data_IF_345258872859
#
_entry.id   IF_345258872859
#
_cell.length_a   1.000
_cell.length_b   1.000
_cell.length_c   1.000
_cell.angle_alpha   90.00
_cell.angle_beta   90.00
_cell.angle_gamma   90.00
#
_symmetry.space_group_name_H-M   'P 1'
#
loop_
_entity.id
_entity.type
_entity.pdbx_description
1 polymer ?
#
# COMPACT_ATOMS: atom_id res chain seq x y z
N UNK A 1 27.08 40.07 -36.45
CA UNK A 1 26.67 38.63 -36.78
C UNK A 1 27.13 38.14 -38.06
N UNK A 2 28.24 36.58 -37.77
CA UNK A 2 28.39 36.01 -39.27
C UNK A 2 27.40 35.13 -39.49
N UNK A 3 27.24 35.69 -41.22
CA UNK A 3 25.78 34.96 -41.52
C UNK A 3 25.88 32.91 -40.79
N UNK A 4 26.58 32.73 -41.02
CA UNK A 4 26.60 30.77 -40.34
C UNK A 4 25.81 31.03 -39.47
N UNK A 5 26.25 32.03 -37.94
CA UNK A 5 25.49 31.40 -36.75
C UNK A 5 24.03 32.19 -37.05
N UNK A 6 23.56 33.24 -38.01
CA UNK A 6 22.39 33.62 -38.16
C UNK A 6 21.64 32.63 -38.96
N UNK A 7 22.14 31.97 -39.99
CA UNK A 7 21.29 30.57 -40.35
C UNK A 7 21.20 29.46 -39.40
N UNK A 8 22.29 29.16 -38.41
CA UNK A 8 22.14 27.80 -37.54
C UNK A 8 20.90 28.37 -36.35
N UNK A 9 20.73 29.38 -35.91
CA UNK A 9 20.05 30.43 -35.17
C UNK A 9 18.34 30.02 -35.54
N UNK A 10 18.37 30.51 -37.01
CA UNK A 10 16.96 30.31 -37.94
C UNK A 10 16.81 28.72 -38.01
N UNK A 11 17.45 27.88 -38.22
CA UNK A 11 17.05 26.49 -38.13
C UNK A 11 16.64 26.05 -37.01
N UNK A 12 16.95 26.45 -35.68
CA UNK A 12 16.96 25.86 -34.51
C UNK A 12 15.82 27.03 -33.80
N UNK A 13 15.13 27.93 -34.43
CA UNK A 13 14.64 27.92 -34.30
C UNK A 13 13.25 27.80 -35.00
N UNK A 14 13.36 27.00 -36.30
CA UNK A 14 12.39 26.71 -37.01
C UNK A 14 12.20 25.42 -36.74
N UNK A 15 12.98 24.34 -36.05
CA UNK A 15 13.00 22.94 -35.46
C UNK A 15 13.55 22.83 -33.83
N UNK A 16 12.53 23.40 -32.93
CA UNK A 16 13.76 23.56 -31.88
C UNK A 16 13.74 22.00 -31.49
N UNK A 17 14.59 21.37 -31.49
CA UNK A 17 15.22 20.12 -30.51
C UNK A 17 14.78 20.49 -29.18
N UNK A 18 13.35 19.33 -29.13
CA UNK A 18 13.24 19.31 -27.69
C UNK A 18 13.69 18.13 -26.84
N UNK A 19 14.96 18.31 -25.87
CA UNK A 19 15.56 17.86 -25.44
C UNK A 19 15.09 17.01 -24.57
N UNK A 20 13.87 17.13 -24.14
CA UNK A 20 13.24 15.67 -23.51
C UNK A 20 12.38 15.40 -23.59
N UNK A 21 12.56 15.05 -25.29
CA UNK A 21 11.12 14.12 -26.00
C UNK A 21 11.63 12.79 -25.03
N UNK A 22 12.87 12.31 -24.99
CA UNK A 22 12.99 11.14 -24.74
C UNK A 22 12.49 10.56 -23.11
N UNK A 23 13.12 11.73 -22.44
CA UNK A 23 12.72 11.59 -21.48
C UNK A 23 11.21 11.42 -20.64
N UNK A 24 10.38 12.71 -21.93
CA UNK A 24 8.92 13.05 -21.71
C UNK A 24 8.16 11.25 -21.83
N UNK A 25 8.46 11.05 -23.09
CA UNK A 25 8.21 9.75 -23.58
C UNK A 25 8.36 8.33 -22.70
N UNK A 26 9.24 8.48 -21.59
CA UNK A 26 9.86 7.46 -20.92
C UNK A 26 8.70 8.13 -19.60
N UNK A 27 8.17 8.99 -19.06
CA UNK A 27 7.69 9.63 -17.94
C UNK A 27 5.89 8.89 -18.32
N UNK A 28 5.43 9.31 -19.65
CA UNK A 28 3.90 8.49 -19.92
C UNK A 28 4.26 7.16 -20.15
N UNK A 29 4.99 6.42 -20.34
CA UNK A 29 5.09 4.84 -20.32
C UNK A 29 5.00 4.76 -19.03
N UNK A 30 5.59 5.42 -17.96
CA UNK A 30 5.80 5.05 -16.06
C UNK A 30 4.35 5.55 -15.89
N UNK A 31 4.18 6.27 -15.96
CA UNK A 31 2.88 6.88 -15.46
C UNK A 31 1.76 5.73 -16.13
N UNK A 32 1.62 5.45 -17.30
CA UNK A 32 0.74 4.63 -17.59
C UNK A 32 1.22 2.87 -17.06
N UNK A 33 2.23 2.35 -16.75
CA UNK A 33 2.75 1.49 -16.18
C UNK A 33 2.27 1.19 -14.97
N UNK A 34 2.22 2.94 -13.77
CA UNK A 34 1.77 2.43 -13.04
C UNK A 34 0.01 2.73 -12.79
N UNK A 35 -0.54 2.98 -13.39
CA UNK A 35 -1.45 3.72 -14.00
C UNK A 35 -2.49 4.44 -13.24
N UNK A 36 -1.31 5.79 -13.29
CA UNK A 36 -1.50 7.10 -12.54
C UNK A 36 -1.27 6.85 -11.27
N UNK A 37 -0.82 5.97 -10.28
CA UNK A 37 -0.25 5.70 -9.20
C UNK A 37 0.59 6.75 -8.55
N UNK A 38 2.17 7.05 -9.39
CA UNK A 38 3.64 7.13 -9.09
C UNK A 38 3.06 9.01 -9.18
N UNK A 39 3.21 9.83 -8.23
CA UNK A 39 3.75 11.17 -8.55
C UNK A 39 5.00 11.21 -8.67
N UNK A 40 5.61 12.27 -9.14
CA UNK A 40 7.13 12.86 -9.46
C UNK A 40 8.29 12.42 -8.83
N UNK A 41 7.96 11.99 -7.73
CA UNK A 41 9.21 11.55 -6.68
C UNK A 41 9.25 10.14 -7.27
N UNK A 42 8.22 9.58 -7.37
CA UNK A 42 8.43 7.94 -7.68
C UNK A 42 8.38 7.32 -9.20
N UNK A 43 8.05 8.98 -9.86
CA UNK A 43 8.81 8.92 -11.49
C UNK A 43 10.51 9.20 -11.54
N UNK A 44 10.41 9.43 -10.72
CA UNK A 44 12.13 9.94 -10.51
C UNK A 44 12.80 8.83 -10.24
N UNK A 45 12.46 8.24 -8.92
CA UNK A 45 12.83 6.82 -8.89
C UNK A 45 12.86 6.21 -10.13
N UNK A 46 11.84 5.59 -10.51
CA UNK A 46 11.67 5.05 -11.67
C UNK A 46 12.63 4.77 -12.57
N UNK A 47 12.68 6.06 -13.47
CA UNK A 47 13.29 6.88 -14.29
C UNK A 47 15.09 6.81 -13.92
N UNK A 48 15.45 6.41 -12.60
CA UNK A 48 16.78 6.19 -12.23
C UNK A 48 17.22 4.87 -12.85
N UNK A 49 16.41 4.23 -12.17
CA UNK A 49 16.29 2.66 -12.40
C UNK A 49 15.96 2.15 -13.60
N UNK A 50 15.85 2.99 -14.73
CA UNK A 50 15.71 2.72 -16.41
C UNK A 50 17.44 3.24 -16.43
N UNK A 51 18.36 4.04 -16.01
CA UNK A 51 19.40 4.58 -16.07
C UNK A 51 19.13 5.74 -16.45
N UNK A 52 18.13 6.54 -16.41
CA UNK A 52 18.25 8.07 -16.81
C UNK A 52 18.46 8.99 -15.26
N UNK A 53 19.25 9.85 -15.95
CA UNK A 53 20.20 10.94 -14.52
C UNK A 53 19.38 11.88 -14.99
N UNK A 54 17.96 12.19 -14.18
CA UNK A 54 16.92 13.63 -14.35
C UNK A 54 16.96 13.81 -12.51
N UNK A 55 16.79 15.22 -12.91
CA UNK A 55 16.80 15.94 -11.52
C UNK A 55 15.42 16.16 -11.76
N UNK A 56 14.69 15.91 -9.85
CA UNK A 56 13.27 15.60 -10.02
C UNK A 56 12.42 16.75 -9.90
N UNK A 57 13.09 17.99 -10.10
CA UNK A 57 12.35 19.20 -10.47
C UNK A 57 11.87 19.54 -12.20
N UNK A 58 12.85 18.81 -12.89
CA UNK A 58 12.90 18.25 -14.60
C UNK A 58 11.78 17.81 -14.74
N UNK A 59 11.36 16.50 -13.83
CA UNK A 59 10.62 15.54 -13.97
C UNK A 59 9.15 16.13 -13.56
N UNK A 60 9.17 17.12 -12.65
CA UNK A 60 7.66 17.57 -12.16
C UNK A 60 7.33 18.77 -13.11
N UNK A 61 8.41 19.42 -13.58
CA UNK A 61 8.07 20.09 -14.98
C UNK A 61 7.17 19.66 -16.36
N UNK A 62 7.72 18.61 -16.22
CA UNK A 62 7.16 17.69 -17.39
C UNK A 62 6.20 17.10 -17.68
N UNK A 63 5.46 16.45 -16.20
CA UNK A 63 4.42 16.05 -15.59
C UNK A 63 3.51 17.01 -15.64
N UNK A 64 3.78 18.21 -15.28
CA UNK A 64 2.94 19.44 -15.22
C UNK A 64 2.19 19.97 -16.90
N UNK A 65 3.56 20.00 -17.40
CA UNK A 65 3.58 20.24 -19.36
C UNK A 65 2.42 19.53 -19.83
N UNK A 66 2.84 17.80 -19.42
CA UNK A 66 1.84 16.90 -20.36
C UNK A 66 0.98 16.56 -19.26
N UNK A 67 0.28 17.27 -17.87
CA UNK A 67 -1.39 17.00 -17.39
C UNK A 67 -1.14 15.78 -16.62
N UNK A 68 0.40 15.00 -16.23
CA UNK A 68 0.46 13.55 -15.52
C UNK A 68 0.70 13.68 -14.18
N UNK A 69 0.14 14.31 -13.93
CA UNK A 69 0.25 14.96 -12.33
C UNK A 69 -0.57 14.01 -10.91
N UNK A 70 -0.05 13.16 -10.25
CA UNK A 70 -0.98 12.34 -9.67
C UNK A 70 -2.17 12.80 -9.57
N UNK A 71 -2.79 12.33 -9.23
CA UNK A 71 -4.57 12.66 -8.47
C UNK A 71 -5.06 11.79 -7.37
N UNK A 72 -4.64 10.92 -7.28
CA UNK A 72 -4.99 9.53 -6.61
C UNK A 72 -5.10 9.85 -5.07
N UNK A 73 -3.92 10.93 -4.69
CA UNK A 73 -4.61 11.39 -2.96
C UNK A 73 -4.90 12.36 -2.90
N UNK A 74 -6.30 12.58 -2.20
CA UNK A 74 -7.05 13.81 -2.40
C UNK A 74 -7.55 13.55 -0.78
N UNK A 75 -7.08 14.54 -0.18
CA UNK A 75 -7.08 14.88 1.39
C UNK A 75 -8.86 14.83 1.33
N UNK A 76 -8.77 14.04 2.28
CA UNK A 76 -10.30 13.39 3.12
C UNK A 76 -9.77 13.26 4.48
N UNK A 77 -11.17 13.81 5.28
CA UNK A 77 -11.36 13.79 6.69
C UNK A 77 -11.69 12.47 7.16
N UNK A 78 -11.24 12.19 7.86
CA UNK A 78 -11.73 10.67 8.36
C UNK A 78 -11.85 10.78 9.83
N UNK A 79 -13.46 9.95 10.25
CA UNK A 79 -13.86 10.03 11.63
C UNK A 79 -13.43 8.41 12.02
N UNK A 80 -12.31 8.54 13.27
CA UNK A 80 -12.30 7.79 13.75
C UNK A 80 -13.52 7.30 14.78
N UNK A 81 -13.47 5.63 14.75
CA UNK A 81 -14.37 4.91 15.48
C UNK A 81 -13.70 3.56 16.10
N UNK A 82 -13.37 3.86 17.36
CA UNK A 82 -13.27 2.40 18.05
C UNK A 82 -14.22 1.46 18.05
N UNK A 83 -13.94 0.28 18.23
CA UNK A 83 -14.85 -0.90 18.54
C UNK A 83 -15.44 -0.58 20.16
N UNK A 84 -16.69 -0.87 20.10
CA UNK A 84 -17.36 -0.80 21.38
C UNK A 84 -18.27 -2.27 21.62
N UNK A 85 -17.49 -3.10 20.96
CA UNK A 85 -18.27 -4.94 21.72
C UNK A 85 -17.75 -5.01 22.66
N UNK A 86 -18.12 -6.13 23.21
CA UNK A 86 -17.51 -6.73 24.73
C UNK A 86 -16.16 -7.35 24.68
N UNK A 87 -15.24 -7.14 25.20
CA UNK A 87 -13.91 -7.55 25.57
C UNK A 87 -13.62 -8.67 26.29
N UNK A 88 -13.06 -9.02 25.13
CA UNK A 88 -12.05 -10.50 25.66
C UNK A 88 -11.06 -10.43 26.18
N UNK A 89 -9.85 -11.39 25.80
CA UNK A 89 -8.62 -11.39 26.47
C UNK A 89 -8.18 -10.01 25.89
N UNK A 90 -7.07 -9.38 26.39
CA UNK A 90 -6.35 -8.60 26.04
C UNK A 90 -5.31 -9.05 25.27
N UNK A 91 -4.40 -8.59 24.75
CA UNK A 91 -2.55 -9.20 24.99
C UNK A 91 -2.17 -7.34 25.26
N UNK A 92 -1.31 -7.36 26.01
CA UNK A 92 -0.20 -6.14 26.46
C UNK A 92 0.62 -5.44 25.12
N UNK A 93 0.08 -4.33 24.88
CA UNK A 93 1.28 -3.26 23.99
C UNK A 93 2.60 -3.89 23.89
N UNK A 94 2.99 -4.59 23.08
CA UNK A 94 4.75 -5.14 23.50
C UNK A 94 5.35 -4.48 22.60
N UNK A 95 4.84 -4.14 21.09
CA UNK A 95 4.98 -3.47 19.85
C UNK A 95 5.63 -2.03 20.51
N UNK A 96 4.83 -1.05 21.57
CA UNK A 96 5.00 0.38 21.68
C UNK A 96 5.39 1.28 20.73
N UNK A 97 4.95 1.25 19.69
CA UNK A 97 5.20 1.79 18.64
C UNK A 97 6.54 1.82 17.46
N UNK A 98 7.50 0.68 18.19
CA UNK A 98 8.18 0.72 17.84
C UNK A 98 8.14 -0.60 16.29
N UNK A 99 7.81 0.27 15.63
CA UNK A 99 7.56 -0.36 13.96
C UNK A 99 9.13 -0.73 12.99
N UNK A 100 10.25 -1.74 13.85
CA UNK A 100 11.02 -2.08 13.33
C UNK A 100 11.81 -3.45 13.56
N UNK A 101 11.88 -3.86 12.52
CA UNK A 101 12.49 -5.64 12.18
C UNK A 101 13.68 -5.39 11.38
N UNK A 102 14.33 -6.22 11.91
CA UNK A 102 16.25 -6.56 11.82
C UNK A 102 15.79 -7.48 10.73
N UNK A 103 14.99 -8.36 10.62
CA UNK A 103 14.72 -9.47 9.37
C UNK A 103 13.50 -9.84 9.33
N UNK A 104 13.03 -10.68 7.90
CA UNK A 104 12.00 -11.06 8.16
C UNK A 104 10.92 -12.02 8.56
N UNK A 105 9.93 -11.92 8.95
CA UNK A 105 9.13 -12.23 10.29
C UNK A 105 9.32 -12.46 11.70
N UNK A 106 9.43 -11.17 11.84
CA UNK A 106 10.25 -10.87 12.89
C UNK A 106 8.84 -10.19 13.92
N UNK A 107 8.33 -9.10 13.07
CA UNK A 107 7.09 -8.11 13.22
C UNK A 107 6.32 -8.51 11.98
N UNK A 108 5.12 -8.95 12.72
CA UNK A 108 3.35 -9.13 11.47
C UNK A 108 2.64 -7.53 12.14
N UNK A 109 1.75 -7.21 11.12
CA UNK A 109 0.82 -5.90 11.83
C UNK A 109 -0.24 -6.76 10.69
N UNK A 110 -1.70 -7.02 11.35
CA UNK A 110 -2.67 -7.43 10.89
C UNK A 110 -3.64 -6.15 11.50
N UNK A 111 -4.91 -5.85 10.52
CA UNK A 111 -5.97 -5.51 10.66
C UNK A 111 -7.26 -5.80 9.80
N UNK A 112 -8.48 -5.20 9.63
CA UNK A 112 -9.41 -5.41 9.21
C UNK A 112 -9.88 -4.26 8.30
N UNK A 113 -10.44 -4.30 6.88
CA UNK A 113 -10.62 -3.14 6.28
C UNK A 113 -12.58 -3.63 5.67
N UNK A 114 -12.96 -2.63 5.10
CA UNK A 114 -14.04 -2.95 4.64
C UNK A 114 -13.88 -2.07 2.93
N UNK A 115 -14.28 -2.26 2.65
CA UNK A 115 -14.68 -1.72 0.96
C UNK A 115 -16.30 -2.16 0.99
N UNK A 116 -16.83 -0.95 -0.03
CA UNK A 116 -18.41 -0.77 -0.34
C UNK A 116 -18.37 -0.13 -1.28
N UNK A 117 -18.90 -1.12 -2.49
CA UNK A 117 -19.25 -0.22 -4.08
C UNK A 117 -20.72 0.53 -3.56
N UNK A 118 -20.56 1.97 -4.22
CA UNK A 118 -21.74 2.42 -4.19
C UNK A 118 -22.64 1.82 -4.68
N UNK A 119 -24.47 1.98 -4.17
CA UNK A 119 -25.54 1.24 -4.43
C UNK A 119 -25.65 0.24 -4.39
N UNK A 120 -24.54 -0.71 -3.61
CA UNK A 120 -24.50 -1.97 -2.89
C UNK A 120 -24.88 -1.73 -1.44
N UNK A 121 -25.69 -2.92 -1.06
CA UNK A 121 -25.93 -3.14 0.81
C UNK A 121 -24.80 -3.80 0.89
N UNK A 122 -23.92 -4.77 0.13
CA UNK A 122 -23.27 -5.91 0.72
C UNK A 122 -21.83 -4.81 0.74
N UNK A 123 -21.12 -5.52 1.79
CA UNK A 123 -19.12 -5.19 1.85
C UNK A 123 -18.66 -6.51 1.64
N UNK A 124 -17.23 -6.10 1.70
CA UNK A 124 -16.18 -6.56 1.24
C UNK A 124 -15.01 -6.72 2.15
N UNK A 125 -14.87 -7.19 2.94
CA UNK A 125 -14.09 -7.12 3.80
C UNK A 125 -12.43 -7.90 3.40
N UNK A 126 -10.97 -7.22 3.99
CA UNK A 126 -10.18 -7.79 3.33
C UNK A 126 -9.25 -7.99 5.07
N UNK A 127 -8.83 -8.72 5.07
CA UNK A 127 -8.30 -9.16 6.32
C UNK A 127 -6.54 -9.56 6.01
N UNK A 128 -5.52 -8.92 5.64
CA UNK A 128 -4.17 -8.63 5.58
C UNK A 128 -2.94 -8.83 7.09
N UNK A 129 -2.18 -9.66 6.33
CA UNK A 129 -0.97 -9.45 7.15
C UNK A 129 0.20 -8.33 6.47
N UNK A 130 1.12 -7.92 7.62
CA UNK A 130 2.18 -7.05 6.80
C UNK A 130 3.34 -6.99 7.46
N UNK A 131 3.90 -7.72 6.93
CA UNK A 131 5.87 -8.23 7.73
C UNK A 131 6.31 -6.54 7.24
N UNK A 132 6.93 -6.23 8.73
CA UNK A 132 7.30 -4.35 8.71
C UNK A 132 8.93 -4.59 7.97
N UNK A 133 9.22 -6.02 8.18
CA UNK A 133 10.63 -5.93 7.74
C UNK A 133 10.97 -5.33 6.11
N UNK A 134 9.66 -5.80 5.28
CA UNK A 134 10.07 -5.43 3.64
C UNK A 134 8.79 -4.48 3.48
N UNK A 135 8.19 -4.22 4.41
CA UNK A 135 6.68 -3.99 4.58
C UNK A 135 5.93 -4.45 2.99
N UNK A 136 6.06 -5.76 3.05
CA UNK A 136 5.20 -6.65 2.28
C UNK A 136 4.08 -7.38 2.60
N UNK A 137 2.99 -7.70 1.85
CA UNK A 137 1.71 -8.33 2.11
C UNK A 137 2.03 -9.90 2.55
N UNK A 138 2.26 -10.51 3.45
CA UNK A 138 2.92 -11.58 3.16
C UNK A 138 1.86 -13.03 2.87
N UNK A 139 0.31 -12.31 3.57
CA UNK A 139 -0.87 -13.36 3.13
C UNK A 139 -2.17 -12.36 3.60
N UNK A 140 -3.37 -12.47 3.04
CA UNK A 140 -4.46 -12.05 3.01
C UNK A 140 -5.63 -12.94 2.81
N UNK A 141 -7.03 -12.59 3.56
CA UNK A 141 -8.25 -13.23 3.30
C UNK A 141 -9.29 -12.51 2.75
N UNK A 142 -9.87 -12.22 1.95
CA UNK A 142 -10.78 -11.48 1.49
C UNK A 142 -12.23 -12.52 1.42
N UNK A 143 -13.36 -11.32 2.40
CA UNK A 143 -14.83 -12.59 2.90
C UNK A 143 -15.92 -11.56 2.74
N UNK A 144 -17.34 -11.76 2.41
CA UNK A 144 -18.38 -11.13 2.68
C UNK A 144 -18.98 -10.86 4.03
N UNK A 145 -18.21 -11.66 5.09
CA UNK A 145 -18.28 -11.63 6.46
C UNK A 145 -17.57 -11.58 7.34
N UNK A 146 -16.99 -10.39 8.43
CA UNK A 146 -16.35 -10.11 9.14
C UNK A 146 -16.12 -11.36 10.20
N UNK A 147 -16.26 -12.62 9.62
CA UNK A 147 -15.95 -13.74 10.95
C UNK A 147 -14.69 -13.74 10.95
N UNK A 148 -14.73 -14.66 12.06
CA UNK A 148 -13.39 -15.43 12.74
C UNK A 148 -12.51 -15.95 11.76
N UNK A 149 -12.85 -16.68 10.85
CA UNK A 149 -12.77 -17.19 9.57
C UNK A 149 -12.06 -16.77 8.75
N UNK A 150 -12.19 -15.09 8.60
CA UNK A 150 -11.64 -14.58 7.69
C UNK A 150 -10.23 -14.29 8.67
N UNK A 151 -10.09 -13.64 9.78
CA UNK A 151 -8.71 -13.70 10.44
C UNK A 151 -7.84 -15.19 10.26
N UNK A 152 -8.72 -16.18 10.83
CA UNK A 152 -7.80 -17.35 11.29
C UNK A 152 -7.60 -18.06 9.84
N UNK A 153 -8.11 -17.62 8.83
CA UNK A 153 -7.82 -18.80 7.56
C UNK A 153 -6.55 -17.92 6.76
N UNK A 154 -6.57 -16.51 6.94
CA UNK A 154 -5.12 -15.60 6.96
C UNK A 154 -3.93 -15.76 7.60
N UNK A 155 -4.14 -16.02 8.66
CA UNK A 155 -2.74 -16.46 9.69
C UNK A 155 -2.32 -17.90 9.09
N UNK A 156 -3.35 -18.68 9.22
CA UNK A 156 -3.47 -19.79 8.73
C UNK A 156 -2.25 -20.00 7.36
N UNK A 157 -2.63 -19.63 6.21
CA UNK A 157 -1.80 -19.50 5.41
C UNK A 157 -0.62 -18.78 5.66
N UNK A 158 -0.38 -17.75 6.06
CA UNK A 158 0.86 -16.91 6.34
C UNK A 158 2.02 -17.96 7.30
N UNK A 159 1.17 -18.99 8.27
CA UNK A 159 2.01 -19.98 9.02
C UNK A 159 2.46 -21.01 7.51
N UNK A 160 1.77 -21.47 6.40
CA UNK A 160 1.84 -22.52 5.63
C UNK A 160 2.91 -21.92 5.14
N UNK A 161 3.29 -20.79 4.65
CA UNK A 161 4.06 -20.31 3.46
C UNK A 161 5.39 -19.52 4.48
N UNK A 162 5.42 -18.96 6.07
CA UNK A 162 6.91 -18.71 6.25
C UNK A 162 6.76 -19.54 7.85
N UNK A 163 7.68 -20.84 7.33
CA UNK A 163 7.66 -21.70 8.70
C UNK A 163 8.80 -21.40 9.73
N UNK A 164 9.75 -20.03 9.61
CA UNK A 164 11.01 -19.51 10.46
C UNK A 164 10.04 -18.04 11.04
N UNK A 165 8.83 -18.80 12.13
CA UNK A 165 8.40 -18.10 13.04
C UNK A 165 8.79 -17.94 14.50
N UNK A 166 10.53 -18.21 14.45
CA UNK A 166 11.07 -17.78 15.80
C UNK A 166 10.83 -16.57 16.10
N UNK A 167 10.35 -16.39 17.38
CA UNK A 167 10.49 -15.15 18.13
C UNK A 167 9.45 -14.05 17.42
N UNK A 168 8.42 -14.80 16.46
CA UNK A 168 7.35 -13.76 15.85
C UNK A 168 6.52 -13.09 16.78
N UNK A 169 6.27 -11.33 16.55
CA UNK A 169 5.42 -10.79 17.44
C UNK A 169 4.34 -10.41 16.31
N UNK A 170 3.26 -10.74 16.49
CA UNK A 170 2.06 -10.28 16.06
C UNK A 170 1.00 -9.45 16.44
N UNK A 171 0.64 -7.99 15.73
CA UNK A 171 0.30 -7.01 16.65
C UNK A 171 -0.75 -6.90 15.78
N UNK A 172 -1.99 -6.25 16.79
CA UNK A 172 -3.48 -6.28 15.54
C UNK A 172 -4.00 -5.18 16.89
N UNK A 173 -5.01 -4.35 16.46
CA UNK A 173 -5.86 -3.35 17.54
C UNK A 173 -6.55 -4.83 18.21
N UNK A 174 -7.43 -3.72 18.59
CA UNK A 174 -8.55 -4.85 20.09
C UNK A 174 -9.73 -5.27 19.22
N UNK A 175 -9.50 -5.86 18.17
CA UNK A 175 -11.17 -6.41 17.56
C UNK A 175 -11.49 -7.64 17.91
N UNK A 176 -12.20 -8.22 18.01
CA UNK A 176 -12.82 -9.55 18.58
C UNK A 176 -12.38 -10.87 17.91
N UNK A 177 -12.10 -10.33 16.72
CA UNK A 177 -11.03 -11.34 15.96
C UNK A 177 -9.87 -12.13 16.50
N UNK A 178 -8.90 -10.96 17.08
CA UNK A 178 -7.79 -11.15 17.71
C UNK A 178 -8.09 -11.58 19.29
N UNK A 179 -9.25 -11.42 19.86
CA UNK A 179 -9.17 -11.84 21.48
C UNK A 179 -9.55 -13.32 21.38
N UNK A 180 -10.96 -14.10 20.64
CA UNK A 180 -11.33 -14.84 20.56
C UNK A 180 -10.47 -16.05 20.28
N UNK A 181 -10.64 -17.20 21.50
CA UNK A 181 -9.71 -17.99 21.80
C UNK A 181 -9.28 -18.92 20.77
N UNK A 182 -9.72 -19.40 19.28
CA UNK A 182 -9.27 -19.68 17.95
C UNK A 182 -8.29 -19.27 17.71
N UNK A 183 -7.95 -17.73 17.93
CA UNK A 183 -6.91 -16.89 17.00
C UNK A 183 -5.47 -17.10 18.20
N UNK A 184 -5.91 -16.89 19.23
CA UNK A 184 -4.91 -16.88 21.01
C UNK A 184 -4.39 -18.40 21.37
N UNK A 185 -4.78 -19.30 20.90
CA UNK A 185 -4.62 -20.78 20.94
C UNK A 185 -3.46 -20.74 19.89
N UNK A 186 -3.99 -21.03 18.42
CA UNK A 186 -3.15 -21.15 17.19
C UNK A 186 -1.62 -20.10 17.51
N UNK A 187 -1.87 -18.86 18.10
CA UNK A 187 -0.55 -18.42 18.47
C UNK A 187 -0.06 -18.95 19.45
N UNK A 188 -0.42 -19.31 20.88
CA UNK A 188 0.22 -20.42 21.94
C UNK A 188 0.85 -21.48 21.73
N UNK A 189 -0.20 -22.45 20.42
CA UNK A 189 0.55 -23.41 20.00
C UNK A 189 2.13 -23.28 18.96
N UNK A 190 1.81 -22.21 18.33
CA UNK A 190 3.00 -21.47 17.63
C UNK A 190 4.35 -21.36 18.64
N UNK A 191 3.77 -20.80 19.67
CA UNK A 191 4.94 -19.79 20.37
C UNK A 191 5.30 -18.59 19.60
N UNK A 192 3.97 -18.07 19.18
CA UNK A 192 4.00 -16.57 18.61
C UNK A 192 3.29 -15.39 19.56
N UNK A 193 4.38 -14.36 19.84
CA UNK A 193 3.76 -13.54 20.79
C UNK A 193 2.47 -12.58 19.98
N UNK A 194 1.70 -12.81 20.99
CA UNK A 194 0.18 -11.83 20.60
C UNK A 194 0.39 -9.97 21.29
N UNK A 195 0.61 -9.20 20.25
CA UNK A 195 0.66 -7.42 20.95
C UNK A 195 -0.60 -7.04 20.43
N UNK A 196 -1.15 -5.91 21.19
CA UNK A 196 -2.54 -5.42 20.90
C UNK A 196 -2.22 -4.10 21.21
N UNK A 197 -2.53 -3.12 20.23
CA UNK A 197 -2.65 -1.47 20.23
C UNK A 197 -3.88 -1.78 21.55
N UNK A 198 -3.35 -0.16 22.62
CA UNK A 198 -4.16 0.35 23.34
C UNK A 198 -5.21 1.38 22.48
N UNK A 199 -6.65 0.93 23.31
CA UNK A 199 -7.93 0.87 23.04
C UNK A 199 -7.73 2.56 23.04
N UNK A 200 -8.76 2.97 21.82
CA UNK A 200 -8.60 4.11 20.67
C UNK A 200 -7.54 4.63 20.06
N UNK A 201 -6.15 3.97 20.52
CA UNK A 201 -5.42 4.95 20.49
C UNK A 201 -4.61 3.93 18.74
N UNK A 202 -5.17 4.89 17.45
CA UNK A 202 -5.00 4.68 15.97
C UNK A 202 -3.44 4.72 15.85
N UNK A 203 -2.35 5.39 16.52
CA UNK A 203 -1.49 5.54 16.47
C UNK A 203 -0.56 4.02 16.48
N UNK A 204 -0.91 3.17 17.28
CA UNK A 204 -0.27 2.25 17.63
C UNK A 204 -0.39 1.09 16.69
N UNK A 205 -0.94 1.05 15.36
CA UNK A 205 -1.37 0.23 14.27
C UNK A 205 -0.77 1.33 13.08
N UNK A 206 -0.28 2.09 13.31
CA UNK A 206 0.23 2.93 12.17
C UNK A 206 0.41 2.27 10.88
N UNK A 207 1.80 1.78 10.78
CA UNK A 207 1.43 1.15 8.99
C UNK A 207 0.82 0.82 9.01
N UNK A 208 0.12 -0.13 9.62
CA UNK A 208 -1.19 -1.05 8.80
C UNK A 208 -2.52 0.26 8.34
N UNK A 209 -2.54 0.89 8.90
CA UNK A 209 -3.22 1.91 8.70
C UNK A 209 -2.93 2.62 7.77
N UNK A 210 -1.81 3.37 7.13
CA UNK A 210 -0.77 3.76 6.22
C UNK A 210 -1.53 2.45 5.25
N UNK A 211 -0.58 1.35 4.95
CA UNK A 211 -1.16 0.65 3.82
C UNK A 211 -2.79 0.69 3.39
N UNK A 212 -3.81 0.38 4.34
CA UNK A 212 -4.82 0.79 4.04
C UNK A 212 -5.41 2.14 3.48
N UNK A 213 -4.49 3.22 3.62
CA UNK A 213 -4.97 4.41 3.48
C UNK A 213 -4.22 4.35 1.72
N UNK A 214 -3.11 4.19 1.51
CA UNK A 214 -2.54 3.92 0.43
C UNK A 214 -3.42 3.10 -0.49
N UNK A 215 -3.42 2.20 -0.22
CA UNK A 215 -4.41 0.59 -0.83
C UNK A 215 -5.83 1.39 -1.57
N UNK A 216 -6.38 2.32 -0.73
CA UNK A 216 -7.53 2.64 -1.00
C UNK A 216 -7.41 3.99 -2.08
N UNK A 217 -6.79 4.75 -1.64
CA UNK A 217 -6.12 6.45 -2.67
C UNK A 217 -5.83 5.18 -3.60
N UNK A 218 -4.85 4.51 -3.78
CA UNK A 218 -4.08 3.86 -5.06
C UNK A 218 -5.12 3.32 -6.41
N UNK A 219 -6.15 2.22 -5.79
CA UNK A 219 -7.24 1.43 -6.47
C UNK A 219 -8.27 1.68 -5.75
N UNK A 220 -8.88 2.03 -5.01
CA UNK A 220 -10.45 1.96 -4.89
C UNK A 220 -11.10 3.36 -4.55
N UNK A 221 -10.81 4.27 -4.53
CA UNK A 221 -11.20 5.92 -4.06
C UNK A 221 -11.27 6.24 -5.83
N UNK A 222 -12.53 6.97 -6.74
CA UNK A 222 -12.44 7.10 -7.95
C UNK A 222 -12.39 6.08 -9.01
N UNK A 223 -12.33 4.89 -8.74
CA UNK A 223 -12.70 3.87 -9.57
C UNK A 223 -14.25 3.13 -9.44
N UNK A 224 -15.25 2.81 -10.55
CA UNK A 224 -16.31 2.50 -10.72
C UNK A 224 -16.03 0.70 -10.75
N UNK A 225 -16.41 0.17 -10.04
CA UNK A 225 -16.65 -0.94 -9.84
C UNK A 225 -18.10 -1.91 -10.07
N UNK A 226 -17.61 -2.24 -11.41
CA UNK A 226 -19.04 -3.34 -12.14
C UNK A 226 -19.49 -4.82 -11.10
N UNK A 227 -18.59 -4.98 -10.11
CA UNK A 227 -19.49 -6.30 -9.09
C UNK A 227 -18.27 -6.05 -8.29
N UNK A 228 -18.22 -6.94 -7.06
CA UNK A 228 -17.96 -7.64 -6.09
C UNK A 228 -16.84 -8.35 -6.65
N UNK A 229 -16.94 -8.86 -7.24
CA UNK A 229 -15.61 -10.18 -8.19
C UNK A 229 -14.69 -9.07 -9.10
N UNK A 230 -15.23 -8.15 -9.90
CA UNK A 230 -14.54 -7.41 -10.67
C UNK A 230 -13.29 -6.32 -9.24
N UNK A 231 -14.51 -5.91 -8.19
CA UNK A 231 -13.27 -5.15 -6.73
C UNK A 231 -12.08 -6.48 -6.28
N UNK A 232 -12.64 -7.82 -6.18
CA UNK A 232 -11.61 -8.65 -5.74
C UNK A 232 -10.36 -8.97 -6.30
N UNK A 233 -10.62 -8.86 -7.91
CA UNK A 233 -10.01 -9.22 -9.10
C UNK A 233 -8.41 -8.05 -8.93
N UNK A 234 -9.25 -6.59 -8.82
CA UNK A 234 -8.50 -5.54 -8.75
C UNK A 234 -7.38 -5.54 -6.84
N UNK A 235 -8.36 -6.25 -6.00
CA UNK A 235 -7.66 -5.97 -4.77
C UNK A 235 -6.79 -7.27 -5.11
N UNK A 236 -6.37 -8.29 -5.63
CA UNK A 236 -5.99 -9.75 -5.85
C UNK A 236 -4.32 -9.01 -6.76
N UNK A 237 -4.71 -8.41 -7.77
CA UNK A 237 -3.99 -7.63 -8.36
C UNK A 237 -3.13 -6.45 -8.04
N UNK A 238 -3.70 -5.74 -7.17
CA UNK A 238 -2.92 -4.27 -6.47
C UNK A 238 -1.97 -4.71 -5.60
N UNK A 239 -2.48 -6.47 -4.56
CA UNK A 239 -1.74 -6.45 -3.84
C UNK A 239 -0.10 -6.83 -4.11
N UNK A 240 -0.51 -7.91 -4.94
CA UNK A 240 0.39 -8.38 -6.22
C UNK A 240 1.82 -7.21 -6.42
N UNK A 241 1.12 -6.09 -7.15
CA UNK A 241 1.93 -5.00 -8.08
C UNK A 241 2.63 -4.26 -6.81
N UNK A 242 1.54 -4.18 -5.34
CA UNK A 242 2.52 -3.84 -3.76
C UNK A 242 3.56 -4.43 -3.42
N UNK A 243 3.65 -5.54 -3.59
CA UNK A 243 4.99 -6.13 -3.58
C UNK A 243 5.77 -6.17 -4.08
N UNK A 244 5.92 -6.80 -5.98
CA UNK A 244 6.48 -7.09 -6.58
C UNK A 244 6.82 -5.28 -6.93
N UNK A 245 6.55 -4.67 -7.32
CA UNK A 245 6.70 -3.77 -8.14
C UNK A 245 6.53 -2.17 -7.75
N UNK A 246 5.92 -2.01 -6.91
CA UNK A 246 5.46 -0.99 -5.81
C UNK A 246 6.81 -0.12 -5.69
N UNK A 247 7.22 1.27 -6.52
CA UNK A 247 8.30 2.08 -6.00
C UNK A 247 7.98 2.43 -4.08
N UNK A 248 8.55 1.87 -3.19
CA UNK A 248 8.96 2.45 -1.61
C UNK A 248 9.53 3.48 -1.34
N UNK A 249 9.21 4.79 -1.35
CA UNK A 249 10.44 5.91 -0.93
C UNK A 249 9.82 6.00 0.67
N UNK A 250 11.04 6.13 1.36
CA UNK A 250 11.15 6.30 2.35
C UNK A 250 10.86 7.88 2.80
#
# INVERSE_FOLDING_TARGET
>A
MPKSSYYEWKIKLEQPIDKDKEVRDEIKTIVEESRGRYGYRRVTVALTNKGYNVNHKRVLRIMREESLLCNKFKTRSRKYSSYKGEVGKIADNVVDREFKADKPNQLWLTDVTEFRIKGEEKKLYLSPILDIYNSEIISYTLSYHPTIELTNTMLEKALEENKDTKDLIIHSDQGFHYQHSSWTNKLEKMNITQSMSRKGNCLDNSPMENFFGILKQEMFYGEDFKSYDHLISEIEKYIKWYNEDRIKTN
#
